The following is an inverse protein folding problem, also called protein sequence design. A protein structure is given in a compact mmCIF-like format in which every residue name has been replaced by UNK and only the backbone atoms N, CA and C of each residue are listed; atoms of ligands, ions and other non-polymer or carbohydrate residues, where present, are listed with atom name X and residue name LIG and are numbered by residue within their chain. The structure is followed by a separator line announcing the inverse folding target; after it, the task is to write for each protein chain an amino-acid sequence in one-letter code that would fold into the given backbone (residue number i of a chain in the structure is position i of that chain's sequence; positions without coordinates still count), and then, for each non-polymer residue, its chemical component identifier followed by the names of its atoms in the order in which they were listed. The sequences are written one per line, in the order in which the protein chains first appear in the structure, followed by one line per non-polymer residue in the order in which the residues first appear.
data_IF_018629890274
#
_entry.id   IF_018629890274
#
_cell.length_a   1.000
_cell.length_b   1.000
_cell.length_c   1.000
_cell.angle_alpha   90.00
_cell.angle_beta   90.00
_cell.angle_gamma   90.00
#
_symmetry.space_group_name_H-M   'P 1'
#
loop_
_entity.id
_entity.type
_entity.pdbx_description
1 polymer ?
#
# COMPACT_ATOMS: atom_id res chain seq x y z
N UNK A 1 -21.42 3.07 5.57
CA UNK A 1 -19.66 2.24 5.84
C UNK A 1 -19.38 1.47 4.47
N UNK A 2 -17.79 1.14 4.05
CA UNK A 2 -17.48 0.67 3.10
C UNK A 2 -18.21 -0.96 3.26
N UNK A 3 -18.76 -1.24 2.60
CA UNK A 3 -18.73 -2.99 2.69
C UNK A 3 -17.17 -3.87 2.50
N UNK A 4 -18.03 -4.84 3.29
CA UNK A 4 -16.85 -6.12 3.00
C UNK A 4 -15.97 -6.05 1.95
N UNK A 5 -16.97 -6.55 1.32
CA UNK A 5 -16.39 -6.77 -0.14
C UNK A 5 -15.29 -5.08 -1.19
N UNK A 6 -16.04 -4.71 -0.67
CA UNK A 6 -14.92 -3.45 -0.91
C UNK A 6 -13.98 -3.12 -0.82
N UNK A 7 -13.91 -3.63 1.18
CA UNK A 7 -12.76 -3.81 1.63
C UNK A 7 -11.42 -4.50 1.25
N UNK A 8 -12.27 -5.90 1.13
CA UNK A 8 -11.38 -7.04 0.81
C UNK A 8 -10.85 -6.49 -0.87
N UNK A 9 -11.37 -6.08 -1.45
CA UNK A 9 -10.38 -5.82 -2.79
C UNK A 9 -10.30 -4.82 -2.67
N UNK A 10 -9.93 -3.33 -2.00
CA UNK A 10 -8.90 -2.75 -1.46
C UNK A 10 -7.76 -3.54 -1.25
N UNK A 11 -7.73 -4.76 -0.15
CA UNK A 11 -6.41 -4.84 0.36
C UNK A 11 -5.61 -6.05 -0.92
N UNK A 12 -6.35 -7.07 -1.84
CA UNK A 12 -5.84 -7.60 -2.27
C UNK A 12 -5.38 -6.15 -3.45
N UNK A 13 -6.07 -5.32 -3.90
CA UNK A 13 -5.21 -4.25 -5.04
C UNK A 13 -4.23 -3.41 -4.50
N UNK A 14 -4.13 -3.46 -2.86
CA UNK A 14 -2.65 -2.98 -2.35
C UNK A 14 -1.70 -3.51 -2.07
N UNK A 15 -2.02 -4.74 -1.80
CA UNK A 15 -0.71 -6.08 -1.69
C UNK A 15 -0.54 -6.17 -2.77
N UNK A 16 -1.12 -6.39 -4.31
CA UNK A 16 -0.26 -6.57 -5.43
C UNK A 16 0.28 -5.13 -6.10
N UNK A 17 -0.21 -4.33 -5.97
CA UNK A 17 0.75 -2.87 -5.90
C UNK A 17 1.60 -2.99 -5.50
N UNK A 18 1.67 -3.10 -4.15
CA UNK A 18 3.19 -2.96 -3.42
C UNK A 18 4.38 -4.07 -3.61
N UNK A 19 3.55 -5.00 -3.76
CA UNK A 19 4.76 -6.11 -4.45
C UNK A 19 5.54 -6.48 -6.06
N UNK A 20 4.31 -5.13 -6.95
CA UNK A 20 4.86 -4.84 -7.98
C UNK A 20 5.48 -3.68 -7.93
N UNK A 21 6.00 -3.00 -6.54
CA UNK A 21 6.65 -1.72 -6.57
C UNK A 21 7.86 -2.03 -6.00
N UNK A 22 8.10 -2.99 -5.46
CA UNK A 22 8.98 -2.67 -3.98
C UNK A 22 10.13 -4.01 -5.04
N UNK A 23 11.28 -3.31 -5.61
CA UNK A 23 12.45 -4.06 -6.11
C UNK A 23 12.94 -4.66 -5.19
N UNK A 24 13.76 -5.74 -5.69
CA UNK A 24 14.95 -6.48 -5.01
C UNK A 24 15.69 -5.21 -3.79
N UNK A 25 16.22 -4.53 -4.31
CA UNK A 25 17.10 -3.51 -4.36
C UNK A 25 15.95 -2.76 -3.20
N UNK A 26 16.38 -2.81 -1.53
CA UNK A 26 15.75 -2.50 -0.55
C UNK A 26 16.61 -1.12 -0.46
N UNK A 27 17.65 -0.82 -1.06
CA UNK A 27 19.14 0.31 -1.03
C UNK A 27 18.17 1.46 -1.01
N UNK A 28 17.33 2.21 -1.97
CA UNK A 28 16.43 3.10 -2.14
C UNK A 28 15.65 3.45 -1.78
N UNK A 29 15.53 3.36 -0.19
CA UNK A 29 14.82 3.32 1.00
C UNK A 29 13.48 4.89 0.68
N UNK A 30 13.65 5.74 0.17
CA UNK A 30 13.13 7.00 0.07
C UNK A 30 12.20 6.78 -0.93
N UNK A 31 12.61 6.79 -2.65
CA UNK A 31 12.12 7.16 -3.52
C UNK A 31 10.84 6.11 -3.30
N UNK A 32 10.96 4.64 -3.52
CA UNK A 32 10.03 3.51 -3.26
C UNK A 32 9.21 4.27 -2.26
N UNK A 33 9.18 4.40 -1.13
CA UNK A 33 8.36 4.53 -0.28
C UNK A 33 7.35 5.91 -0.72
N UNK A 34 8.18 6.84 -1.17
CA UNK A 34 7.47 8.01 -1.75
C UNK A 34 6.06 7.61 -2.94
N UNK A 35 6.85 6.90 -4.03
CA UNK A 35 6.10 6.05 -4.87
C UNK A 35 4.76 5.43 -4.30
N UNK A 36 5.00 4.08 -3.79
CA UNK A 36 3.66 3.83 -2.74
C UNK A 36 3.29 4.21 -2.30
N UNK A 37 3.31 5.22 -1.59
CA UNK A 37 2.62 6.40 -1.30
C UNK A 37 1.62 7.09 -1.44
N UNK A 38 2.10 7.73 -2.78
CA UNK A 38 1.00 8.08 -3.33
C UNK A 38 0.46 6.85 -4.62
N UNK A 39 0.52 5.48 -5.12
CA UNK A 39 0.10 4.26 -5.61
C UNK A 39 -1.12 4.17 -4.08
N UNK A 40 -0.80 3.92 -3.09
CA UNK A 40 -1.99 3.70 -2.06
C UNK A 40 -2.93 4.42 -2.16
N UNK A 41 -2.29 5.94 -1.83
CA UNK A 41 -3.61 7.03 -1.83
C UNK A 41 -4.58 7.03 -2.97
N UNK A 42 -3.65 6.61 -4.03
CA UNK A 42 -5.12 6.47 -5.51
C UNK A 42 -5.72 5.48 -5.52
N UNK A 43 -5.30 4.10 -5.08
CA UNK A 43 -5.99 3.39 -4.86
C UNK A 43 -7.49 3.39 -4.04
N UNK A 44 -6.98 4.03 -2.56
CA UNK A 44 -8.03 4.16 -1.97
C UNK A 44 -9.09 5.15 -1.90
N UNK A 45 -8.59 6.31 -2.47
CA UNK A 45 -9.74 7.17 -3.98
C UNK A 45 -10.62 6.74 -4.38
N UNK A 46 -10.03 5.57 -5.41
CA UNK A 46 -10.63 4.85 -6.39
C UNK A 46 -11.62 4.31 -5.60
N UNK A 47 -11.67 3.59 -4.75
CA UNK A 47 -12.60 2.82 -3.66
C UNK A 47 -13.55 3.73 -3.03
N UNK A 48 -13.30 5.34 -3.15
CA UNK A 48 -14.29 5.91 -1.84
C UNK A 48 -14.28 5.72 -1.04
N UNK A 49 -12.73 5.42 -0.24
CA UNK A 49 -12.44 5.13 1.45
C UNK A 49 -11.99 7.21 1.92
N UNK A 50 -12.71 6.92 2.86
CA UNK A 50 -13.01 7.90 3.67
C UNK A 50 -11.47 8.94 4.27
N UNK A 51 -11.42 9.92 3.79
CA UNK A 51 -10.23 11.19 3.79
C UNK A 51 -9.80 11.27 4.93
N UNK A 52 -10.41 11.30 5.87
CA UNK A 52 -9.79 11.17 7.27
C UNK A 52 -9.30 9.77 7.80
N UNK A 53 -9.37 8.68 7.30
CA UNK A 53 -8.77 7.20 7.39
C UNK A 53 -7.76 7.10 6.73
N UNK A 54 -7.78 7.75 5.34
CA UNK A 54 -6.57 7.50 4.26
C UNK A 54 -5.06 7.60 4.37
N UNK A 55 -4.89 8.41 5.45
CA UNK A 55 -3.58 8.83 6.34
C UNK A 55 -2.84 7.56 7.04
N UNK A 56 -4.07 7.33 7.57
CA UNK A 56 -3.57 6.29 8.87
C UNK A 56 -3.71 5.00 7.93
N UNK A 57 -4.59 4.75 7.13
CA UNK A 57 -4.48 3.51 5.77
C UNK A 57 -3.18 3.40 5.41
N UNK A 58 -2.52 4.53 4.72
CA UNK A 58 -1.65 4.53 3.81
C UNK A 58 -0.50 4.10 4.44
N UNK A 59 -0.41 4.79 5.57
CA UNK A 59 0.52 4.26 6.87
C UNK A 59 1.14 3.25 7.33
N UNK A 60 -0.15 2.30 7.37
CA UNK A 60 -0.27 1.27 7.73
C UNK A 60 0.24 0.15 6.63
N UNK A 61 -0.43 0.33 5.16
CA UNK A 61 0.34 -0.36 4.50
C UNK A 61 1.64 -0.28 4.02
N UNK A 62 2.31 0.94 4.15
CA UNK A 62 3.91 1.16 3.77
C UNK A 62 4.92 0.05 5.09
N UNK A 63 3.85 0.31 6.61
CA UNK A 63 4.97 -0.48 7.57
C UNK A 63 4.79 -1.80 7.16
N UNK A 64 3.04 -2.26 6.51
CA UNK A 64 3.35 -3.87 6.39
C UNK A 64 4.41 -4.27 5.00
N UNK A 65 4.49 -3.46 4.14
CA UNK A 65 5.50 -3.22 3.00
C UNK A 65 7.08 -3.35 3.51
N UNK A 66 7.30 -2.72 4.35
CA UNK A 66 8.74 -2.59 5.10
C UNK A 66 8.74 -3.69 5.99
N UNK A 67 8.04 -4.42 6.57
CA UNK A 67 7.97 -5.94 7.36
C UNK A 67 8.18 -7.07 6.04
N UNK A 68 7.30 -6.93 5.28
CA UNK A 68 7.60 -7.92 4.19
C UNK A 68 8.60 -7.66 2.95
N UNK A 69 8.99 -6.73 3.27
CA UNK A 69 9.88 -6.67 1.86
C UNK A 69 11.22 -7.85 2.33
N UNK A 70 11.70 -7.56 4.06
CA UNK A 70 12.67 -8.77 3.67
C UNK A 70 12.40 -10.24 3.42
N UNK A 71 10.66 -10.50 3.30
CA UNK A 71 10.13 -11.86 3.00
C UNK A 71 10.15 -12.38 1.50
N UNK A 72 9.94 -10.77 0.79
CA UNK A 72 10.22 -10.99 -0.71
C UNK A 72 11.41 -10.92 -1.65
N UNK A 73 12.69 -10.39 -0.63
CA UNK A 73 13.82 -9.76 -1.30
C UNK A 73 14.40 -11.44 -1.32
N UNK A 74 14.41 -12.58 -0.54
CA UNK A 74 14.46 -13.84 -0.28
C UNK A 74 14.38 -15.08 -1.09
#
# INVERSE_FOLDING_TARGET
MLGDETLRTIARELVRTVRQNVSIDWTVRESVRAKLRTLVKRILRKHGYPPDKEEKATQTVLEQAELFGKEWAA
#
